data_IF_941683128668
#
_entry.id   IF_941683128668
#
_cell.length_a   1.000
_cell.length_b   1.000
_cell.length_c   1.000
_cell.angle_alpha   90.00
_cell.angle_beta   90.00
_cell.angle_gamma   90.00
#
_symmetry.space_group_name_H-M   'P 1'
#
loop_
_entity.id
_entity.type
_entity.pdbx_description
1 polymer ?
#
# COMPACT_ATOMS: atom_id res chain seq x y z
N UNK A 1 -7.39 -9.69 0.95
CA UNK A 1 -6.90 -7.78 1.38
C UNK A 1 -6.95 -6.66 0.85
N UNK A 2 -6.95 -6.85 -0.71
CA UNK A 2 -7.21 -5.49 -1.18
C UNK A 2 -8.59 -4.91 -1.27
N UNK A 3 -9.46 -6.28 -1.53
CA UNK A 3 -10.73 -6.27 -1.40
C UNK A 3 -11.63 -6.52 -0.16
N UNK A 4 -10.52 -6.61 1.07
CA UNK A 4 -11.50 -6.41 2.50
C UNK A 4 -10.91 -4.54 2.78
N UNK A 5 -9.62 -4.09 2.49
CA UNK A 5 -9.54 -3.00 3.40
C UNK A 5 -10.73 -2.07 2.54
N UNK A 6 -11.72 -2.32 1.62
CA UNK A 6 -12.56 -0.96 1.14
C UNK A 6 -13.56 -1.58 1.87
N UNK A 7 -14.37 -2.78 2.26
CA UNK A 7 -15.03 -3.06 3.04
C UNK A 7 -15.12 -2.25 4.45
N UNK A 8 -13.80 -1.94 4.91
CA UNK A 8 -13.81 -0.64 6.30
C UNK A 8 -14.47 0.34 5.98
N UNK A 9 -14.99 0.67 7.27
CA UNK A 9 -15.62 1.84 7.09
C UNK A 9 -14.38 3.16 7.13
N UNK A 10 -14.49 4.28 7.19
CA UNK A 10 -13.52 5.13 6.66
C UNK A 10 -12.59 5.39 7.71
N UNK A 11 -13.71 5.43 8.88
CA UNK A 11 -12.90 5.84 10.41
C UNK A 11 -12.13 4.83 10.43
N UNK A 12 -12.57 3.01 10.55
CA UNK A 12 -11.40 2.09 10.78
C UNK A 12 -10.44 2.08 9.79
N UNK A 13 -10.57 2.66 8.70
CA UNK A 13 -8.91 2.55 7.54
C UNK A 13 -8.07 3.54 8.45
N UNK A 14 -8.57 5.29 8.67
CA UNK A 14 -8.05 6.65 9.33
C UNK A 14 -7.49 5.56 10.90
N UNK A 15 -8.04 4.82 11.61
CA UNK A 15 -7.46 4.66 12.76
C UNK A 15 -6.51 3.62 12.08
N UNK A 16 -6.13 2.24 11.46
CA UNK A 16 -5.44 1.74 11.07
C UNK A 16 -4.53 2.24 10.49
N UNK A 17 -4.26 3.57 9.93
CA UNK A 17 -3.18 4.64 9.23
C UNK A 17 -2.63 5.08 10.44
N UNK A 18 -3.23 5.82 11.02
CA UNK A 18 -3.08 6.32 13.00
C UNK A 18 -1.93 5.28 13.82
N UNK A 19 -2.38 4.46 13.94
CA UNK A 19 -1.76 3.07 14.87
C UNK A 19 -0.41 3.03 13.64
N UNK A 20 -0.47 2.28 12.39
CA UNK A 20 0.35 2.25 11.69
C UNK A 20 1.67 3.02 12.03
N UNK A 21 0.85 4.36 11.85
CA UNK A 21 2.02 5.86 12.02
C UNK A 21 2.67 5.27 12.99
N UNK A 22 2.41 5.44 14.47
CA UNK A 22 2.80 5.52 15.98
C UNK A 22 3.98 4.11 15.61
N UNK A 23 3.20 3.00 15.26
CA UNK A 23 4.24 1.93 15.04
C UNK A 23 5.70 2.20 14.58
N UNK A 24 5.28 2.73 13.58
CA UNK A 24 6.77 2.44 12.51
C UNK A 24 7.29 4.05 12.34
N UNK A 25 6.82 5.26 13.64
CA UNK A 25 7.65 6.50 13.84
C UNK A 25 7.62 6.87 12.49
N UNK A 26 6.27 7.06 11.83
CA UNK A 26 6.68 7.86 10.39
C UNK A 26 5.64 8.63 10.13
N UNK A 27 4.79 9.61 9.89
CA UNK A 27 3.88 10.43 9.40
C UNK A 27 2.68 9.56 8.59
N UNK A 28 1.21 10.17 9.10
CA UNK A 28 0.42 9.11 8.68
C UNK A 28 0.12 9.32 7.09
N UNK A 29 0.48 10.74 6.25
CA UNK A 29 0.19 10.71 4.84
C UNK A 29 1.06 9.77 4.63
N UNK A 30 2.74 9.73 5.10
CA UNK A 30 3.98 9.29 4.46
C UNK A 30 3.57 7.08 4.38
N UNK A 31 2.83 6.55 5.28
CA UNK A 31 2.02 5.41 5.67
C UNK A 31 0.72 5.33 4.49
N UNK A 32 -0.06 6.23 4.62
CA UNK A 32 -1.13 6.17 3.52
C UNK A 32 -0.55 6.15 2.05
N UNK A 33 0.78 6.70 1.85
CA UNK A 33 1.16 6.99 0.63
C UNK A 33 1.44 5.70 0.37
N UNK A 34 2.75 5.24 0.96
CA UNK A 34 3.36 3.97 0.49
C UNK A 34 2.92 2.75 0.47
N UNK A 35 1.26 2.64 1.82
CA UNK A 35 0.58 1.59 1.34
C UNK A 35 -0.33 1.60 -0.27
N UNK A 36 -0.85 3.13 -0.44
CA UNK A 36 -1.64 3.12 -2.04
C UNK A 36 -0.23 2.65 -3.31
N UNK A 37 0.88 2.65 -2.82
CA UNK A 37 1.88 2.70 -3.96
C UNK A 37 1.85 0.82 -3.90
N UNK A 38 1.84 0.50 -2.63
CA UNK A 38 1.83 -1.05 -2.40
C UNK A 38 0.90 -1.93 -3.28
N UNK A 39 -0.16 -1.25 -2.97
CA UNK A 39 -1.70 -1.47 -3.62
C UNK A 39 -2.03 -2.02 -4.97
N UNK A 40 -1.34 -0.56 -5.79
CA UNK A 40 -1.17 -0.48 -7.28
C UNK A 40 -0.44 -1.48 -7.69
N UNK A 41 1.09 -1.51 -7.25
CA UNK A 41 1.40 -2.81 -7.56
C UNK A 41 1.57 -3.67 -7.32
N UNK A 42 0.89 -4.25 -6.44
CA UNK A 42 0.28 -5.70 -5.95
C UNK A 42 -1.04 -5.55 -6.97
N UNK A 43 -1.75 -5.03 -7.29
CA UNK A 43 -3.06 -5.25 -8.45
C UNK A 43 -2.30 -5.43 -9.72
N UNK A 44 -1.41 -4.34 -10.62
CA UNK A 44 -0.48 -4.50 -11.54
C UNK A 44 -0.02 -6.18 -11.57
N UNK A 45 0.81 -6.61 -10.76
CA UNK A 45 1.64 -7.91 -10.84
C UNK A 45 0.35 -9.20 -10.25
N UNK A 46 -0.81 -8.90 -10.64
CA UNK A 46 -2.54 -9.85 -10.09
C UNK A 46 -3.15 -9.89 -11.76
N UNK A 47 -2.40 -9.18 -12.98
CA UNK A 47 -3.05 -9.33 -14.10
C UNK A 47 -1.95 -10.52 -14.88
N UNK A 48 -2.84 -10.83 -15.80
CA UNK A 48 -2.35 -12.21 -17.04
C UNK A 48 -0.86 -11.31 -17.45
N UNK A 49 -0.72 -10.20 -18.06
CA UNK A 49 0.39 -9.97 -18.66
C UNK A 49 1.52 -9.22 -17.05
N UNK A 50 1.60 -9.91 -16.10
CA UNK A 50 2.86 -9.41 -15.02
C UNK A 50 3.61 -9.82 -15.38
N UNK A 51 4.08 -11.06 -16.08
CA UNK A 51 5.34 -11.36 -16.28
C UNK A 51 5.92 -10.44 -17.17
N UNK A 52 5.26 -9.21 -17.83
CA UNK A 52 5.62 -8.79 -18.77
C UNK A 52 6.51 -7.04 -18.16
N UNK A 53 5.92 -7.31 -16.47
CA UNK A 53 6.36 -6.14 -15.89
C UNK A 53 7.46 -6.13 -15.08
N UNK A 54 8.43 -4.88 -14.89
CA UNK A 54 9.73 -4.82 -14.32
C UNK A 54 9.28 -3.72 -13.37
N UNK A 55 9.27 -3.94 -12.02
CA UNK A 55 9.05 -2.71 -11.04
C UNK A 55 10.58 -2.25 -10.70
N UNK A 56 10.91 -1.27 -11.05
CA UNK A 56 12.62 -0.73 -10.88
C UNK A 56 12.80 0.60 -10.05
N UNK A 57 14.11 1.48 -10.01
CA UNK A 57 13.97 2.20 -9.12
C UNK A 57 14.08 2.44 -8.45
N UNK A 58 14.71 3.61 -7.25
CA UNK A 58 14.89 3.80 -6.31
C UNK A 58 14.12 3.32 -5.10
N UNK A 59 12.55 3.38 -5.83
CA UNK A 59 11.79 2.59 -4.53
C UNK A 59 11.35 1.25 -4.81
N UNK A 60 12.02 0.69 -5.52
CA UNK A 60 11.58 -1.05 -6.04
C UNK A 60 12.93 -1.73 -5.00
N UNK A 61 13.96 -0.69 -3.92
CA UNK A 61 15.28 -0.99 -3.18
C UNK A 61 14.25 -1.46 -1.53
N UNK A 62 12.97 -0.75 -1.17
CA UNK A 62 12.24 -0.54 -0.23
C UNK A 62 11.14 -1.31 -0.29
N UNK A 63 10.65 -2.08 -1.99
CA UNK A 63 9.71 -2.71 -1.67
C UNK A 63 9.87 -4.45 -2.12
#
# INVERSE_FOLDING_TARGET
>A
MIKDWFKLPEQRRREIILQTSKRAALPPWSVEKDWWASMVLKSLFELDFSDQLVFKGGTSLSK
#
